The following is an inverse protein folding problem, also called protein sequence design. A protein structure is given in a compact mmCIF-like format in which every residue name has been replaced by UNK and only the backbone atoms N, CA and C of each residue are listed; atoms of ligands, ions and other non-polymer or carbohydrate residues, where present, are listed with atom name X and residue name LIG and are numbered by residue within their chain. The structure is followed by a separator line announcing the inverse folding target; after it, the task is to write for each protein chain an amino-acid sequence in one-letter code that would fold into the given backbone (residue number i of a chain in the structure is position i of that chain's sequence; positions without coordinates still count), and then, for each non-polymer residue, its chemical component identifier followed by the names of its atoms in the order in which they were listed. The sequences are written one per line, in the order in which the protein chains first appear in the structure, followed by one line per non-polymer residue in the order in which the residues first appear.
data_IF_538764554304
#
_entry.id   IF_538764554304
#
_cell.length_a   1.000
_cell.length_b   1.000
_cell.length_c   1.000
_cell.angle_alpha   90.00
_cell.angle_beta   90.00
_cell.angle_gamma   90.00
#
_symmetry.space_group_name_H-M   'P 1'
#
loop_
_entity.id
_entity.type
_entity.pdbx_description
1 polymer ?
#
# COMPACT_ATOMS: atom_id res chain seq x y z
N UNK A 1 4.10 -18.85 4.23
CA UNK A 1 3.96 -18.27 2.81
C UNK A 1 4.08 -16.83 2.75
N UNK A 2 5.01 -16.32 1.72
CA UNK A 2 4.68 -15.30 1.51
C UNK A 2 3.80 -14.36 1.43
N UNK A 3 3.17 -13.03 2.21
CA UNK A 3 2.41 -12.06 2.25
C UNK A 3 2.63 -11.95 0.97
N UNK A 4 1.08 -11.65 0.20
CA UNK A 4 0.84 -11.35 -1.33
C UNK A 4 0.04 -10.07 -0.70
N UNK A 5 -0.56 -9.59 0.51
CA UNK A 5 -0.93 -8.12 0.09
C UNK A 5 -0.51 -7.43 1.08
N UNK A 6 -0.40 -6.08 0.37
CA UNK A 6 0.23 -5.24 1.62
C UNK A 6 -0.54 -3.95 1.69
N UNK A 7 -0.98 -3.98 3.12
CA UNK A 7 -1.95 -3.18 3.67
C UNK A 7 -1.80 -1.91 4.22
N UNK A 8 -2.13 -0.43 3.53
CA UNK A 8 -1.62 0.76 3.85
C UNK A 8 -2.62 1.12 5.23
N UNK A 9 -2.04 1.39 6.19
CA UNK A 9 -3.04 1.67 7.55
C UNK A 9 -3.26 3.15 7.40
N UNK A 10 -4.27 3.75 6.98
CA UNK A 10 -4.56 4.85 7.17
C UNK A 10 -5.53 5.40 8.53
N UNK A 11 -5.41 4.38 9.16
CA UNK A 11 -5.82 4.51 10.21
C UNK A 11 -5.79 3.85 11.43
N UNK A 12 -5.77 3.64 12.55
CA UNK A 12 -5.87 2.88 14.10
C UNK A 12 -6.23 1.96 13.68
N UNK A 13 -8.11 1.80 13.25
CA UNK A 13 -8.73 1.11 12.70
C UNK A 13 -8.52 0.14 11.44
N UNK A 14 -7.77 0.61 10.41
CA UNK A 14 -6.87 -0.32 9.49
C UNK A 14 -6.14 -1.25 9.93
N UNK A 15 -5.22 -1.44 11.64
CA UNK A 15 -4.12 -1.76 11.47
C UNK A 15 -4.65 -2.84 12.58
N UNK A 16 -6.16 -2.72 13.25
CA UNK A 16 -6.72 -3.43 14.30
C UNK A 16 -7.20 -4.51 13.05
N UNK A 17 -8.02 -3.70 11.99
CA UNK A 17 -8.62 -4.64 10.67
C UNK A 17 -7.72 -5.89 9.95
N UNK A 18 -6.86 -5.52 9.84
CA UNK A 18 -5.63 -6.26 9.63
C UNK A 18 -5.37 -7.28 10.22
N UNK A 19 -4.84 -7.01 11.46
CA UNK A 19 -4.80 -8.23 12.77
C UNK A 19 -5.94 -9.02 13.22
N UNK A 20 -6.97 -8.41 12.57
CA UNK A 20 -8.32 -10.00 12.96
C UNK A 20 -8.51 -10.24 11.60
N UNK A 21 -8.38 -10.04 10.86
CA UNK A 21 -8.51 -10.54 9.39
C UNK A 21 -7.26 -11.74 9.05
N UNK A 22 -5.74 -11.23 9.57
CA UNK A 22 -4.98 -12.43 9.64
C UNK A 22 -4.87 -13.24 10.42
N UNK A 23 -5.44 -13.11 11.50
CA UNK A 23 -5.57 -13.78 12.52
C UNK A 23 -7.04 -15.08 12.07
N UNK A 24 -8.11 -14.72 11.55
CA UNK A 24 -8.83 -15.21 11.57
C UNK A 24 -9.15 -15.94 10.12
N UNK A 25 -8.12 -15.90 9.04
CA UNK A 25 -8.01 -16.66 8.11
C UNK A 25 -6.37 -17.32 8.21
N UNK A 26 -6.03 -16.83 9.39
CA UNK A 26 -4.45 -17.62 9.43
C UNK A 26 -3.44 -17.46 7.92
N UNK A 27 -3.49 -15.85 7.24
CA UNK A 27 -3.21 -15.68 6.02
C UNK A 27 -2.13 -14.62 6.95
N UNK A 28 -0.85 -14.55 6.06
CA UNK A 28 0.40 -13.01 6.64
C UNK A 28 -0.38 -12.58 5.55
N UNK A 29 -0.25 -11.49 6.06
CA UNK A 29 -0.36 -9.87 5.41
C UNK A 29 0.98 -9.05 5.38
N UNK A 30 1.49 -8.08 4.86
CA UNK A 30 2.21 -7.14 5.00
C UNK A 30 1.20 -6.00 5.19
N UNK A 31 1.98 -5.34 6.42
CA UNK A 31 1.77 -3.80 6.88
C UNK A 31 2.33 -2.63 6.84
N UNK A 32 2.02 -2.27 5.82
CA UNK A 32 3.05 -1.17 5.09
C UNK A 32 2.77 0.68 5.69
N UNK A 33 2.92 1.49 6.44
CA UNK A 33 2.71 2.35 6.90
C UNK A 33 3.74 3.41 6.12
N UNK A 34 3.63 4.41 5.30
CA UNK A 34 4.29 5.20 4.85
C UNK A 34 4.68 6.29 5.74
N UNK A 35 6.11 7.20 5.65
CA UNK A 35 6.96 7.98 6.73
C UNK A 35 6.09 8.51 7.02
N UNK A 36 4.53 9.39 6.58
CA UNK A 36 3.64 10.14 7.00
C UNK A 36 2.38 9.45 7.71
N UNK A 37 2.55 7.96 7.71
CA UNK A 37 1.32 7.69 8.96
C UNK A 37 2.20 7.31 9.80
N UNK A 38 3.15 6.98 10.07
CA UNK A 38 3.93 6.47 10.99
C UNK A 38 5.68 6.43 10.72
N UNK A 39 6.57 6.92 11.44
CA UNK A 39 7.76 7.39 11.48
C UNK A 39 8.45 7.42 13.10
N UNK A 40 9.86 7.57 12.99
CA UNK A 40 10.57 7.91 14.33
C UNK A 40 9.80 9.33 15.21
N UNK A 41 10.19 9.21 16.16
CA UNK A 41 9.69 10.20 17.63
C UNK A 41 10.56 11.67 16.89
N UNK A 42 11.62 11.78 16.34
CA UNK A 42 12.32 12.90 16.28
C UNK A 42 11.29 13.54 14.31
N UNK A 43 10.52 12.69 14.15
CA UNK A 43 10.02 12.91 12.92
C UNK A 43 8.90 13.54 13.06
N UNK A 44 8.25 13.72 14.34
CA UNK A 44 6.91 13.61 15.15
C UNK A 44 5.88 12.84 15.00
N UNK A 45 6.60 11.60 14.70
CA UNK A 45 5.46 10.20 14.62
C UNK A 45 4.80 10.17 13.31
N UNK A 46 4.07 10.54 13.43
CA UNK A 46 2.68 10.64 11.97
C UNK A 46 1.59 10.86 12.28
N UNK A 47 0.77 11.02 11.61
CA UNK A 47 -0.85 11.59 11.87
C UNK A 47 -1.62 9.95 12.30
N UNK A 48 -0.99 8.37 12.69
CA UNK A 48 -1.84 7.61 12.92
C UNK A 48 -1.95 8.12 14.91
N UNK A 49 -0.64 9.17 14.92
CA UNK A 49 -0.44 9.11 16.72
C UNK A 49 0.55 7.84 17.19
N UNK A 50 1.10 7.22 16.26
CA UNK A 50 1.93 6.02 16.72
C UNK A 50 3.75 6.70 16.44
N UNK A 51 4.84 6.87 17.37
CA UNK A 51 5.43 6.30 16.79
C UNK A 51 6.07 4.89 15.62
N UNK A 52 7.36 5.06 14.94
CA UNK A 52 7.58 3.93 14.56
C UNK A 52 7.77 2.68 15.76
N UNK A 53 8.33 2.71 16.97
CA UNK A 53 8.43 1.93 18.04
C UNK A 53 7.12 1.64 18.90
N UNK A 54 5.86 2.89 18.95
CA UNK A 54 4.64 2.50 19.39
C UNK A 54 4.06 1.63 18.53
N UNK A 55 4.02 2.23 17.19
CA UNK A 55 3.27 0.99 16.68
C UNK A 55 3.55 -0.20 16.01
N UNK A 56 4.87 -0.57 16.41
CA UNK A 56 5.81 -2.21 15.89
C UNK A 56 5.26 -2.91 17.04
N UNK A 57 5.31 -2.00 18.21
CA UNK A 57 4.60 -2.82 19.93
C UNK A 57 2.97 -3.21 19.82
N UNK A 58 2.56 -2.06 19.30
CA UNK A 58 0.95 -2.45 19.32
C UNK A 58 0.76 -3.50 18.32
N UNK A 59 1.25 -3.95 16.90
CA UNK A 59 1.13 -5.11 16.09
C UNK A 59 1.60 -6.06 16.99
N UNK A 60 2.82 -6.43 17.33
CA UNK A 60 3.82 -7.35 17.87
C UNK A 60 3.16 -7.93 19.08
N UNK A 61 2.55 -7.26 19.84
CA UNK A 61 1.72 -7.45 20.97
C UNK A 61 -0.15 -7.94 20.79
N UNK A 62 0.03 -7.64 19.61
CA UNK A 62 -1.73 -8.41 19.18
C UNK A 62 -1.41 -9.59 18.40
N UNK A 63 -0.41 -9.52 17.62
CA UNK A 63 0.15 -10.83 16.73
C UNK A 63 1.31 -12.17 17.77
N UNK A 64 0.26 -12.82 18.19
CA UNK A 64 1.68 -13.79 18.60
C UNK A 64 1.96 -14.96 17.78
N UNK A 65 1.00 -15.22 16.48
CA UNK A 65 1.41 -15.79 15.52
C UNK A 65 2.37 -15.34 14.57
N UNK A 66 3.03 -13.95 14.12
CA UNK A 66 3.73 -13.14 13.65
C UNK A 66 3.29 -13.19 11.83
N UNK A 67 1.74 -12.79 11.88
CA UNK A 67 1.39 -12.70 10.55
C UNK A 67 1.32 -11.72 10.04
N UNK A 68 1.60 -10.53 10.58
CA UNK A 68 2.21 -9.04 9.83
C UNK A 68 2.98 -9.00 9.66
N UNK A 69 3.86 -8.88 8.88
CA UNK A 69 5.28 -8.20 8.28
C UNK A 69 5.19 -6.83 8.13
N UNK A 70 6.28 -6.41 9.10
CA UNK A 70 6.35 -4.81 9.41
C UNK A 70 7.21 -4.22 7.98
N UNK A 71 6.04 -3.64 7.36
CA UNK A 71 6.74 -3.16 6.31
C UNK A 71 7.00 -1.54 6.25
N UNK A 72 8.17 -0.96 5.94
CA UNK A 72 8.23 0.56 5.32
C UNK A 72 7.44 0.51 4.22
N UNK A 73 6.30 1.95 3.63
CA UNK A 73 6.12 2.16 2.48
C UNK A 73 6.42 3.67 1.99
N UNK A 74 7.24 3.32 0.62
CA UNK A 74 7.98 5.26 0.27
C UNK A 74 8.92 5.76 1.33
N UNK A 75 9.97 5.16 1.48
CA UNK A 75 10.96 5.43 2.49
C UNK A 75 11.84 6.66 1.99
N UNK A 76 11.31 7.00 0.91
CA UNK A 76 12.60 8.08 -0.26
C UNK A 76 12.78 9.52 0.66
N UNK A 77 13.69 10.50 0.52
CA UNK A 77 13.92 11.52 0.40
C UNK A 77 12.33 12.62 0.26
N UNK A 78 12.10 13.49 0.77
CA UNK A 78 11.07 14.45 0.56
C UNK A 78 9.79 13.68 0.53
N UNK A 79 9.43 12.42 0.85
CA UNK A 79 8.55 11.82 1.63
C UNK A 79 8.03 12.47 2.43
N UNK A 80 8.58 12.65 3.59
CA UNK A 80 8.26 13.06 4.93
C UNK A 80 8.25 14.83 5.02
N UNK A 81 6.54 14.97 5.87
CA UNK A 81 6.82 16.83 5.48
C UNK A 81 8.11 17.37 6.83
N UNK A 82 8.72 16.43 7.16
CA UNK A 82 10.05 16.90 8.06
C UNK A 82 10.92 17.80 7.33
N UNK A 83 10.86 17.01 6.17
CA UNK A 83 12.20 17.22 4.86
C UNK A 83 11.70 18.64 3.64
N UNK A 84 10.23 19.37 4.15
CA UNK A 84 10.09 20.24 3.32
C UNK A 84 11.01 21.39 2.99
N UNK A 85 11.63 21.81 4.25
CA UNK A 85 12.55 23.28 4.12
C UNK A 85 14.33 22.27 3.58
N UNK A 86 14.46 21.25 3.55
CA UNK A 86 15.87 20.29 3.17
C UNK A 86 15.98 20.58 1.73
N UNK A 87 16.86 21.37 1.67
CA UNK A 87 17.41 21.92 -0.22
C UNK A 87 18.60 20.41 -0.63
N UNK A 88 19.27 19.69 0.44
CA UNK A 88 20.76 19.19 -0.14
C UNK A 88 20.41 17.86 -0.33
N UNK A 89 20.34 17.22 -1.30
CA UNK A 89 19.82 15.67 -1.48
C UNK A 89 20.87 15.52 -0.13
N UNK A 90 22.04 15.01 -0.14
CA UNK A 90 22.73 14.39 0.96
C UNK A 90 22.05 14.12 2.42
N UNK A 91 21.80 15.63 3.29
CA UNK A 91 21.02 15.69 3.80
C UNK A 91 18.97 14.86 4.06
N UNK A 92 18.68 14.67 2.73
CA UNK A 92 17.43 14.31 2.78
C UNK A 92 17.48 13.23 3.12
N UNK A 93 19.05 12.09 2.02
CA UNK A 93 19.17 11.15 2.42
C UNK A 93 19.67 10.69 3.97
N UNK A 94 20.47 11.51 4.70
CA UNK A 94 20.66 11.16 6.12
C UNK A 94 19.23 11.04 6.66
N UNK A 95 18.16 12.40 6.80
CA UNK A 95 16.94 11.80 6.98
C UNK A 95 16.30 10.66 6.85
N UNK A 96 16.05 10.15 5.74
CA UNK A 96 15.31 8.50 4.99
C UNK A 96 16.47 7.73 6.28
N UNK A 97 17.84 7.09 6.19
CA UNK A 97 18.47 6.55 7.07
C UNK A 97 18.11 6.60 8.35
N UNK A 98 18.37 7.88 9.21
CA UNK A 98 17.56 7.95 10.74
C UNK A 98 15.99 6.92 10.54
N UNK A 99 15.18 7.52 9.60
CA UNK A 99 13.96 6.58 9.50
C UNK A 99 14.23 5.31 9.65
N UNK A 100 14.86 4.75 8.62
CA UNK A 100 14.70 3.72 8.08
C UNK A 100 15.81 2.82 9.66
N UNK A 101 16.45 3.20 10.05
CA UNK A 101 17.58 2.75 11.40
C UNK A 101 16.13 2.76 12.33
N UNK A 102 15.26 3.45 12.55
CA UNK A 102 14.53 3.85 13.79
C UNK A 102 13.43 2.17 13.45
N UNK A 103 13.01 1.75 11.88
CA UNK A 103 12.37 0.61 11.26
C UNK A 103 12.89 -0.48 11.69
N UNK A 104 14.18 -0.77 11.37
CA UNK A 104 15.20 -1.67 12.03
C UNK A 104 15.36 -1.95 13.45
N UNK A 105 15.31 -1.36 14.09
CA UNK A 105 15.38 -1.01 15.62
C UNK A 105 14.08 -1.52 15.86
N UNK A 106 12.57 -1.28 15.65
CA UNK A 106 11.39 -1.81 15.79
C UNK A 106 11.22 -3.23 15.13
N UNK A 107 12.00 -3.22 14.75
CA UNK A 107 11.90 -4.91 13.69
C UNK A 107 10.95 -4.89 12.63
N UNK A 108 11.04 -3.82 11.82
CA UNK A 108 10.60 -3.87 10.04
C UNK A 108 11.29 -4.99 9.42
N UNK A 109 10.36 -6.14 8.72
CA UNK A 109 11.44 -6.77 8.00
C UNK A 109 11.36 -6.25 6.64
N UNK A 110 10.80 -5.27 5.93
CA UNK A 110 11.25 -5.02 4.44
C UNK A 110 10.92 -3.98 4.25
N UNK A 111 11.70 -2.43 4.07
CA UNK A 111 11.96 -1.56 3.47
C UNK A 111 11.76 -1.20 1.88
N UNK A 112 10.62 -0.14 2.22
CA UNK A 112 10.93 0.12 0.76
C UNK A 112 11.31 1.29 0.35
N UNK A 113 12.64 1.67 -0.42
CA UNK A 113 13.34 2.62 -1.00
C UNK A 113 13.05 2.73 -1.66
N UNK A 114 12.26 4.47 -1.92
CA UNK A 114 11.64 4.92 -3.67
C UNK A 114 12.08 6.01 -3.33
N UNK A 115 13.39 6.49 -4.34
CA UNK A 115 14.23 7.81 -4.93
C UNK A 115 13.73 9.14 -5.85
N UNK A 116 12.33 8.54 -6.42
CA UNK A 116 11.38 9.00 -7.70
C UNK A 116 11.31 10.27 -7.53
N UNK A 117 10.72 10.80 -6.18
CA UNK A 117 10.54 12.62 -5.60
C UNK A 117 11.26 13.40 -5.63
N UNK A 118 11.21 14.17 -6.09
CA UNK A 118 11.91 15.34 -6.16
C UNK A 118 12.21 16.50 -4.70
N UNK A 119 12.35 17.42 -4.79
CA UNK A 119 11.93 18.52 -3.89
C UNK A 119 10.53 19.10 -3.99
N UNK A 120 9.91 19.45 -2.53
CA UNK A 120 8.31 19.49 -2.41
C UNK A 120 8.37 20.92 -4.15
N UNK A 121 7.65 20.87 -4.20
CA UNK A 121 7.53 21.87 -5.34
C UNK A 121 7.91 21.38 -6.96
N UNK A 122 9.07 20.45 -7.13
CA UNK A 122 9.23 20.18 -7.94
C UNK A 122 8.92 19.24 -9.25
N UNK A 123 8.39 17.86 -8.62
CA UNK A 123 7.80 17.12 -8.67
C UNK A 123 9.28 16.00 -9.35
N UNK A 124 8.65 14.57 -9.52
CA UNK A 124 9.51 14.13 -9.31
C UNK A 124 10.66 14.13 -10.31
N UNK A 125 11.62 13.47 -9.90
CA UNK A 125 13.20 13.67 -10.56
C UNK A 125 13.43 12.63 -12.10
N UNK A 126 14.12 12.90 -12.88
CA UNK A 126 14.39 11.95 -13.91
C UNK A 126 15.67 10.58 -13.25
N UNK A 127 14.78 9.34 -14.22
CA UNK A 127 14.99 8.06 -13.59
C UNK A 127 16.37 7.94 -13.24
N UNK A 128 17.33 8.78 -14.42
CA UNK A 128 18.58 8.42 -13.67
C UNK A 128 19.28 8.81 -12.50
N UNK A 129 18.93 10.51 -11.79
CA UNK A 129 18.93 10.80 -10.68
C UNK A 129 18.55 10.07 -10.05
N UNK A 130 16.91 9.35 -9.40
CA UNK A 130 16.67 8.54 -8.93
C UNK A 130 17.40 7.44 -8.58
N UNK A 131 17.63 6.72 -9.50
CA UNK A 131 18.08 5.59 -9.94
C UNK A 131 19.86 5.66 -9.27
N UNK A 132 20.45 6.20 -8.92
CA UNK A 132 22.19 7.05 -8.63
C UNK A 132 21.36 6.97 -6.62
N UNK A 133 20.60 7.79 -6.81
CA UNK A 133 19.99 7.99 -5.06
C UNK A 133 19.80 6.91 -4.69
N UNK A 134 19.18 5.91 -5.19
CA UNK A 134 18.39 4.70 -4.47
C UNK A 134 19.42 3.62 -4.34
N UNK A 135 20.48 3.79 -5.17
CA UNK A 135 21.71 2.67 -4.79
C UNK A 135 22.35 3.42 -4.15
N UNK A 136 22.55 4.66 -3.60
CA UNK A 136 23.70 5.40 -2.62
C UNK A 136 22.42 4.81 -1.59
N UNK A 137 21.19 5.27 -0.79
CA UNK A 137 20.46 5.00 -0.19
C UNK A 137 20.39 3.43 0.31
N UNK A 138 19.94 2.86 -0.49
CA UNK A 138 19.95 0.99 -0.49
C UNK A 138 21.29 0.60 0.45
N UNK A 139 22.59 1.03 -0.47
CA UNK A 139 23.86 0.66 0.76
C UNK A 139 23.85 1.39 1.85
N UNK A 140 23.58 2.33 2.20
CA UNK A 140 23.43 3.22 3.52
C UNK A 140 22.71 2.43 4.63
N UNK A 141 21.50 1.83 4.00
CA UNK A 141 20.17 1.46 4.63
C UNK A 141 20.49 -0.03 4.43
N UNK A 142 21.43 -0.73 3.97
CA UNK A 142 22.10 -2.01 3.97
C UNK A 142 23.20 -1.71 5.64
N UNK A 143 24.21 -0.76 5.47
CA UNK A 143 24.93 -0.80 6.45
C UNK A 143 24.30 -1.20 7.58
N UNK A 144 23.47 -0.03 7.77
CA UNK A 144 22.50 0.46 9.14
C UNK A 144 21.63 -0.91 9.80
N UNK A 145 21.38 -2.04 8.81
CA UNK A 145 20.64 -3.36 8.84
C UNK A 145 21.74 -4.17 8.95
N UNK A 146 23.15 -4.36 8.86
CA UNK A 146 24.34 -5.39 9.21
C UNK A 146 24.82 -4.52 10.38
N UNK A 147 24.88 -3.54 10.65
CA UNK A 147 25.24 -3.41 12.04
C UNK A 147 24.56 -3.38 13.03
N UNK A 148 23.11 -3.97 13.20
CA UNK A 148 22.20 -4.42 13.53
C UNK A 148 22.19 -5.54 13.75
N UNK A 149 22.89 -6.27 12.80
CA UNK A 149 22.39 -8.09 12.99
C UNK A 149 21.06 -8.34 12.53
N UNK A 150 20.30 -7.35 11.35
CA UNK A 150 18.76 -7.34 11.10
C UNK A 150 18.81 -7.70 10.24
N UNK A 151 17.45 -8.82 10.21
CA UNK A 151 17.44 -9.68 8.59
C UNK A 151 16.25 -8.64 8.16
N UNK A 152 16.20 -8.09 6.73
CA UNK A 152 15.52 -7.54 6.58
C UNK A 152 15.58 -7.13 4.45
N UNK A 153 14.48 -7.13 4.43
CA UNK A 153 14.34 -7.57 2.99
C UNK A 153 14.41 -5.66 2.35
N UNK A 154 14.49 -5.52 0.93
CA UNK A 154 14.26 -4.87 0.20
C UNK A 154 12.77 -4.27 -0.64
N UNK A 155 12.72 -3.57 -0.60
CA UNK A 155 11.45 -3.25 -2.25
C UNK A 155 11.95 -1.96 -2.70
N UNK A 156 12.24 -1.69 -3.75
CA UNK A 156 12.71 -0.66 -4.40
C UNK A 156 11.74 -0.12 -5.72
N UNK A 157 11.87 1.45 -5.76
CA UNK A 157 10.55 2.29 -6.29
C UNK A 157 11.59 3.49 -6.97
N UNK A 158 12.02 3.38 -8.24
CA UNK A 158 12.70 4.86 -9.23
C UNK A 158 11.93 5.17 -9.91
N UNK A 159 10.63 5.00 -10.41
CA UNK A 159 9.81 5.19 -11.30
C UNK A 159 8.55 6.41 -10.42
N UNK A 160 8.34 7.70 -11.32
CA UNK A 160 7.19 7.87 -10.58
C UNK A 160 5.76 7.38 -10.65
N UNK A 161 4.75 7.52 -10.23
CA UNK A 161 3.22 6.91 -10.43
C UNK A 161 2.66 7.37 -11.41
N UNK A 162 2.36 6.77 -12.72
CA UNK A 162 1.43 7.37 -14.05
C UNK A 162 0.19 5.82 -13.89
N UNK A 163 -0.55 6.80 -15.06
CA UNK A 163 -2.03 5.62 -14.95
C UNK A 163 -1.23 4.56 -15.90
N UNK A 164 -0.73 4.93 -17.16
CA UNK A 164 0.19 3.55 -17.73
C UNK A 164 0.93 2.70 -17.15
N UNK A 165 1.28 1.73 -17.85
CA UNK A 165 2.22 0.95 -17.52
C UNK A 165 3.76 1.30 -18.19
N UNK A 166 4.91 1.21 -17.03
CA UNK A 166 6.31 1.51 -18.25
C UNK A 166 6.28 0.75 -19.19
N UNK A 167 7.19 1.32 -19.92
CA UNK A 167 7.73 0.50 -21.54
C UNK A 167 8.75 -0.53 -20.59
N UNK A 168 8.12 -1.62 -21.40
CA UNK A 168 9.15 -2.75 -20.91
C UNK A 168 10.82 -2.90 -21.04
N UNK A 169 10.61 -2.62 -22.09
CA UNK A 169 12.55 -1.76 -22.49
C UNK A 169 13.08 -1.26 -21.68
N UNK A 170 12.10 0.08 -21.17
CA UNK A 170 13.04 1.50 -20.32
C UNK A 170 13.31 0.81 -19.07
N UNK A 171 12.19 -0.08 -19.00
CA UNK A 171 12.43 -0.27 -17.47
C UNK A 171 13.26 -1.73 -17.23
N UNK A 172 13.40 -2.30 -18.01
CA UNK A 172 14.28 -3.66 -17.89
C UNK A 172 15.67 -2.96 -17.86
N UNK A 173 15.89 -1.81 -18.59
CA UNK A 173 17.45 -1.16 -19.18
C UNK A 173 17.67 -0.78 -17.80
N UNK A 174 16.77 0.41 -16.92
CA UNK A 174 16.44 0.69 -15.92
C UNK A 174 16.77 -0.37 -14.26
N UNK A 175 16.62 -1.16 -14.84
CA UNK A 175 16.23 -2.13 -13.80
C UNK A 175 17.37 -2.75 -13.60
N UNK A 176 18.31 -3.80 -14.34
CA UNK A 176 19.41 -3.76 -14.34
C UNK A 176 20.49 -3.38 -14.57
N UNK A 177 20.25 -1.58 -14.49
CA UNK A 177 21.45 -0.69 -13.99
C UNK A 177 21.54 -0.12 -12.68
N UNK A 178 20.20 -0.85 -11.98
CA UNK A 178 19.94 -0.14 -10.67
C UNK A 178 20.42 -1.60 -9.58
N UNK A 179 20.38 -2.92 -10.05
CA UNK A 179 20.51 -4.27 -9.89
C UNK A 179 21.83 -4.16 -9.84
N UNK A 180 22.86 -3.95 -10.76
CA UNK A 180 24.12 -3.63 -10.53
C UNK A 180 24.96 -3.07 -9.90
N UNK A 181 24.24 -1.91 -10.08
CA UNK A 181 25.08 -0.49 -8.46
C UNK A 181 24.59 -1.43 -7.26
N UNK A 182 23.16 -2.31 -6.74
CA UNK A 182 22.95 -2.63 -5.85
C UNK A 182 24.18 -3.50 -5.36
N UNK A 183 24.77 -4.23 -6.26
CA UNK A 183 25.42 -5.77 -6.53
C UNK A 183 26.94 -4.78 -6.22
N UNK A 184 27.02 -4.00 -6.46
CA UNK A 184 28.48 -3.46 -7.00
C UNK A 184 28.69 -2.74 -5.60
N UNK A 185 27.97 -2.17 -4.59
CA UNK A 185 28.02 -1.80 -3.07
C UNK A 185 27.99 -2.74 -2.11
N UNK A 186 27.47 -3.72 -2.24
CA UNK A 186 28.23 -5.15 -1.59
C UNK A 186 26.21 -5.60 -0.61
N UNK A 187 25.94 -5.02 -1.48
CA UNK A 187 24.43 -4.97 -0.78
C UNK A 187 23.78 -6.21 -1.53
N UNK A 188 22.66 -6.90 -0.72
CA UNK A 188 21.98 -8.33 -1.35
C UNK A 188 20.86 -7.65 -2.40
N UNK A 189 20.38 -7.99 -3.21
CA UNK A 189 19.35 -8.04 -4.57
C UNK A 189 18.07 -7.60 -3.68
N UNK A 190 17.05 -6.32 -4.18
CA UNK A 190 16.25 -6.44 -3.49
C UNK A 190 14.44 -7.43 -3.76
N UNK A 191 13.97 -8.16 -2.76
CA UNK A 191 12.97 -8.98 -3.02
C UNK A 191 11.83 -8.48 -3.85
N UNK A 192 11.54 -7.29 -3.72
CA UNK A 192 10.44 -6.43 -5.02
C UNK A 192 11.16 -5.12 -5.13
N UNK A 193 10.31 -5.17 -6.48
CA UNK A 193 10.66 -4.09 -7.31
C UNK A 193 9.14 -3.17 -7.90
N UNK A 194 8.77 -2.28 -7.37
CA UNK A 194 7.38 -1.71 -7.89
C UNK A 194 7.94 -0.79 -9.58
N UNK A 195 6.95 -1.58 -9.91
CA UNK A 195 6.58 -0.84 -11.68
C UNK A 195 5.08 -0.42 -11.54
N UNK A 196 5.25 0.45 -12.60
CA UNK A 196 3.70 0.79 -12.63
C UNK A 196 3.17 -0.17 -13.74
N UNK A 197 1.90 -0.52 -13.26
CA UNK A 197 1.27 -1.96 -13.53
C UNK A 197 -0.50 -1.72 -13.99
N UNK A 198 -0.46 -0.24 -14.95
CA UNK A 198 -1.85 0.30 -15.32
C UNK A 198 -2.70 0.33 -14.23
N UNK A 199 -2.08 0.99 -12.94
CA UNK A 199 -3.34 1.18 -11.75
C UNK A 199 -2.46 2.21 -11.23
N UNK A 200 -4.24 3.33 -10.49
CA UNK A 200 -3.93 4.59 -10.26
C UNK A 200 -5.10 4.91 -9.63
N UNK A 201 -4.84 5.56 -8.27
CA UNK A 201 -6.30 5.68 -7.72
C UNK A 201 -6.45 7.23 -7.62
N UNK A 202 -7.42 7.31 -7.96
CA UNK A 202 -8.14 9.32 -7.96
C UNK A 202 -9.61 8.97 -7.69
N UNK A 203 -9.93 9.96 -6.68
CA UNK A 203 -11.61 9.82 -6.19
C UNK A 203 -12.18 8.56 -5.42
N UNK A 204 -12.93 8.11 -5.80
CA UNK A 204 -13.67 6.73 -5.61
C UNK A 204 -13.27 5.47 -6.40
N UNK A 205 -12.25 5.70 -7.05
CA UNK A 205 -11.97 4.64 -8.33
C UNK A 205 -10.61 4.30 -8.54
N UNK A 206 -10.33 3.49 -9.31
CA UNK A 206 -9.47 3.22 -10.18
C UNK A 206 -9.60 4.06 -11.10
N UNK A 207 -8.31 4.75 -12.16
CA UNK A 207 -8.22 5.38 -12.86
C UNK A 207 -7.22 5.43 -14.14
N UNK A 208 -6.44 3.95 -13.66
CA UNK A 208 -5.05 3.53 -14.41
C UNK A 208 -5.96 2.84 -15.85
N UNK A 209 -4.63 2.90 -16.74
CA UNK A 209 -5.52 2.25 -18.10
C UNK A 209 -5.43 0.42 -18.20
N UNK A 210 -5.20 -0.07 -16.94
CA UNK A 210 -5.77 -1.30 -16.63
C UNK A 210 -7.10 -1.98 -16.39
N UNK A 211 -7.84 -0.46 -15.96
CA UNK A 211 -9.36 -0.39 -15.70
C UNK A 211 -10.57 0.37 -16.83
N UNK A 212 -9.26 0.56 -17.52
CA UNK A 212 -10.31 0.65 -19.00
C UNK A 212 -10.48 -0.72 -19.51
N UNK A 213 -11.72 -1.18 -20.21
CA UNK A 213 -12.25 -2.26 -20.59
C UNK A 213 -11.16 -2.60 -22.24
N UNK A 214 -11.41 -1.42 -22.53
CA UNK A 214 -10.64 -1.84 -24.60
C UNK A 214 -8.95 -2.07 -24.29
N UNK A 215 -8.66 -1.34 -23.05
CA UNK A 215 -6.73 -1.41 -22.88
C UNK A 215 -6.28 -2.17 -21.62
N UNK A 216 -7.53 -2.93 -20.92
CA UNK A 216 -7.20 -4.24 -20.68
C UNK A 216 -6.44 -5.27 -20.99
N UNK A 217 -6.35 -5.97 -21.91
CA UNK A 217 -5.83 -6.86 -22.55
C UNK A 217 -4.09 -6.50 -22.90
N UNK A 218 -3.89 -5.36 -23.36
CA UNK A 218 -2.85 -5.27 -23.30
C UNK A 218 -1.99 -4.40 -22.56
N UNK A 219 -2.65 -4.19 -21.57
CA UNK A 219 -1.98 -3.44 -20.70
C UNK A 219 -1.34 -4.89 -19.54
N UNK A 220 -2.51 -5.96 -19.31
CA UNK A 220 -2.25 -7.52 -18.69
C UNK A 220 -0.88 -7.85 -19.71
N UNK A 221 -0.70 -7.53 -20.85
CA UNK A 221 0.64 -8.30 -21.44
C UNK A 221 1.59 -7.51 -21.30
N UNK A 222 1.72 -6.40 -20.91
CA UNK A 222 2.91 -5.00 -20.56
C UNK A 222 3.51 -5.81 -19.66
N UNK A 223 2.41 -5.82 -18.30
CA UNK A 223 2.49 -6.38 -16.72
C UNK A 223 3.05 -7.43 -17.25
N UNK A 224 2.65 -8.32 -18.04
CA UNK A 224 3.36 -10.13 -17.65
C UNK A 224 4.88 -9.78 -18.32
N UNK A 225 4.88 -8.85 -19.20
CA UNK A 225 6.57 -8.79 -19.78
C UNK A 225 7.24 -8.04 -18.53
N UNK A 226 6.60 -7.03 -17.74
CA UNK A 226 7.34 -6.47 -17.01
C UNK A 226 7.73 -7.59 -15.52
N UNK A 227 6.92 -8.19 -15.35
CA UNK A 227 6.74 -9.77 -14.32
C UNK A 227 7.92 -10.68 -14.45
N UNK A 228 7.78 -11.16 -16.11
CA UNK A 228 8.89 -11.70 -16.44
C UNK A 228 10.09 -10.99 -16.28
N UNK A 229 10.50 -9.78 -16.47
CA UNK A 229 11.66 -9.40 -16.49
C UNK A 229 12.22 -9.61 -15.11
N UNK A 230 11.17 -8.76 -14.12
CA UNK A 230 11.63 -8.84 -12.37
C UNK A 230 12.17 -10.68 -12.24
N UNK A 231 11.22 -11.74 -13.03
CA UNK A 231 11.87 -13.48 -12.25
C UNK A 231 12.59 -13.60 -13.39
N UNK A 232 13.23 -12.93 -14.15
CA UNK A 232 14.33 -13.32 -14.99
C UNK A 232 15.78 -12.68 -14.14
N UNK A 233 15.37 -11.42 -13.55
CA UNK A 233 16.54 -11.01 -12.58
C UNK A 233 16.63 -11.47 -11.18
N UNK A 234 15.75 -12.76 -11.21
CA UNK A 234 15.80 -12.65 -9.38
C UNK A 234 14.86 -11.75 -8.97
N UNK A 235 14.30 -11.00 -8.70
CA UNK A 235 13.20 -10.23 -7.84
C UNK A 235 11.69 -10.18 -8.63
N UNK A 236 11.02 -9.69 -7.57
CA UNK A 236 9.50 -10.05 -7.75
C UNK A 236 8.88 -8.82 -7.93
N UNK A 237 7.57 -8.94 -8.79
CA UNK A 237 6.89 -7.73 -9.27
C UNK A 237 5.49 -7.48 -8.08
N UNK A 238 5.90 -5.82 -7.35
CA UNK A 238 4.95 -5.37 -6.87
C UNK A 238 3.98 -4.40 -7.36
N UNK A 239 2.54 -4.50 -7.49
CA UNK A 239 1.88 -3.30 -7.96
C UNK A 239 1.37 -2.68 -6.79
N UNK A 240 0.94 -1.27 -6.94
CA UNK A 240 0.67 -0.38 -5.67
C UNK A 240 -0.75 0.34 -6.95
N UNK A 241 -1.68 0.82 -5.87
CA UNK A 241 -2.88 1.45 -6.52
C UNK A 241 -3.95 0.79 -6.63
N UNK A 242 -3.80 -0.76 -6.11
CA UNK A 242 -4.75 -1.60 -6.50
C UNK A 242 -5.95 -1.28 -5.30
N UNK A 243 -6.34 -0.30 -5.20
CA UNK A 243 -7.77 0.01 -4.46
C UNK A 243 -8.65 -0.08 -5.59
N UNK A 244 -10.01 -0.18 -4.86
CA UNK A 244 -11.24 0.36 -5.82
C UNK A 244 -11.21 -1.48 -6.91
N UNK A 245 -10.54 -2.27 -7.49
CA UNK A 245 -10.18 -3.07 -8.26
C UNK A 245 -10.98 -4.21 -8.18
N UNK A 246 -12.14 -4.90 -8.65
CA UNK A 246 -12.48 -5.62 -8.24
C UNK A 246 -12.33 -6.98 -8.29
N UNK A 247 -12.76 -7.99 -7.53
CA UNK A 247 -12.28 -9.35 -6.73
C UNK A 247 -11.15 -9.94 -8.58
N UNK A 248 -11.41 -10.02 -9.29
CA UNK A 248 -11.61 -10.56 -10.77
C UNK A 248 -10.58 -9.95 -11.39
N UNK A 249 -10.23 -8.62 -11.48
CA UNK A 249 -9.82 -7.55 -12.01
C UNK A 249 -7.95 -7.69 -11.00
N UNK A 250 -8.43 -7.90 -9.92
CA UNK A 250 -7.03 -7.88 -9.11
C UNK A 250 -6.57 -9.23 -8.88
N UNK A 251 -7.41 -10.73 -9.51
CA UNK A 251 -6.90 -11.77 -9.75
C UNK A 251 -5.71 -12.04 -11.01
N UNK A 252 -6.58 -11.00 -12.14
CA UNK A 252 -6.00 -10.57 -13.68
C UNK A 252 -5.08 -10.46 -13.37
N UNK A 253 -3.99 -9.79 -12.90
CA UNK A 253 -2.72 -8.13 -12.07
C UNK A 253 -1.81 -9.93 -11.66
N UNK A 254 -2.30 -10.70 -10.56
CA UNK A 254 -2.16 -11.93 -10.28
C UNK A 254 -1.27 -12.97 -10.91
N UNK A 255 -2.73 -13.47 -12.29
CA UNK A 255 -2.64 -13.84 -13.38
C UNK A 255 -1.01 -13.46 -14.22
N UNK A 256 -1.23 -12.50 -14.20
CA UNK A 256 -0.31 -12.06 -15.29
C UNK A 256 1.16 -11.56 -14.75
N UNK A 257 1.31 -12.22 -13.58
CA UNK A 257 2.77 -12.24 -12.57
C UNK A 257 2.85 -11.09 -11.53
N UNK A 258 2.29 -10.59 -11.36
CA UNK A 258 2.24 -9.75 -10.10
C UNK A 258 2.21 -10.35 -8.81
N UNK A 259 3.93 -10.22 -8.10
CA UNK A 259 3.78 -11.29 -6.87
C UNK A 259 3.29 -10.46 -5.63
N UNK A 260 3.19 -9.71 -5.33
CA UNK A 260 2.34 -9.00 -4.42
C UNK A 260 1.66 -7.73 -4.50
N UNK A 261 0.36 -6.82 -3.93
CA UNK A 261 -0.55 -5.47 -4.46
C UNK A 261 -0.76 -4.66 -3.11
N UNK A 262 -0.52 -3.57 -3.49
CA UNK A 262 -0.92 -2.52 -2.05
C UNK A 262 -2.06 -2.21 -2.39
N UNK A 263 -3.19 -2.21 -1.21
CA UNK A 263 -4.15 -1.07 -1.09
C UNK A 263 -3.75 -0.66 0.51
N UNK A 264 -4.85 0.83 -0.07
CA UNK A 264 -4.65 1.78 1.12
C UNK A 264 -5.42 2.79 1.39
N UNK A 265 -6.00 3.77 0.51
CA UNK A 265 -6.92 4.82 0.60
C UNK A 265 -8.29 4.31 1.04
N UNK A 266 -8.55 3.23 0.47
CA UNK A 266 -10.14 2.45 0.23
C UNK A 266 -10.67 1.87 1.74
N UNK A 267 -9.76 1.98 2.30
CA UNK A 267 -9.61 1.51 3.48
C UNK A 267 -10.26 2.82 4.86
N UNK A 268 -9.74 3.56 4.64
CA UNK A 268 -9.99 4.73 4.70
C UNK A 268 -11.65 5.37 4.59
N UNK A 269 -11.99 5.31 3.34
CA UNK A 269 -13.31 5.61 2.93
C UNK A 269 -14.61 4.21 3.53
N UNK A 270 -13.97 3.25 3.65
CA UNK A 270 -14.48 2.01 3.88
C UNK A 270 -15.46 2.51 5.95
N UNK A 271 -13.95 3.36 6.49
CA UNK A 271 -14.36 3.73 7.66
C UNK A 271 -15.10 4.41 7.92
N UNK A 272 -14.87 5.86 6.95
CA UNK A 272 -16.03 6.62 7.02
C UNK A 272 -17.00 6.79 6.30
N UNK A 273 -17.19 6.05 5.45
CA UNK A 273 -19.00 5.45 4.69
C UNK A 273 -18.98 4.82 6.60
N UNK A 274 -18.85 3.92 6.99
CA UNK A 274 -19.23 3.35 8.09
C UNK A 274 -19.51 4.01 9.21
N UNK A 275 -18.75 5.13 9.17
CA UNK A 275 -19.07 6.07 10.43
C UNK A 275 -20.76 6.98 9.92
N UNK A 276 -20.33 7.43 8.50
CA UNK A 276 -21.69 8.15 7.91
C UNK A 276 -23.03 7.05 8.57
N UNK A 277 -22.92 5.64 7.70
CA UNK A 277 -24.30 4.78 7.97
C UNK A 277 -24.18 4.65 9.85
N UNK A 278 -23.63 4.73 10.39
CA UNK A 278 -23.88 5.15 12.07
C UNK A 278 -24.73 5.91 12.35
N UNK A 279 -23.94 7.09 11.74
CA UNK A 279 -24.89 8.84 11.99
C UNK A 279 -26.39 8.85 11.48
N UNK A 280 -26.65 8.34 10.20
CA UNK A 280 -27.74 7.88 9.85
C UNK A 280 -28.68 7.43 10.54
N UNK A 281 -28.07 5.55 10.63
CA UNK A 281 -28.92 4.96 11.49
C UNK A 281 -29.05 4.99 12.77
N UNK A 282 -28.33 5.72 13.72
CA UNK A 282 -28.63 6.36 15.24
C UNK A 282 -29.80 7.68 14.78
N UNK A 283 -30.16 8.69 13.61
CA UNK A 283 -30.75 9.67 13.73
C UNK A 283 -30.13 11.03 13.92
N UNK A 284 -28.64 11.02 13.76
CA UNK A 284 -27.54 11.85 14.32
C UNK A 284 -27.30 12.85 13.31
N UNK A 285 -28.58 13.50 12.41
CA UNK A 285 -28.12 13.95 11.18
C UNK A 285 -27.20 15.21 11.16
N UNK A 286 -27.10 16.15 12.60
CA UNK A 286 -26.00 17.09 12.87
C UNK A 286 -24.82 16.52 12.73
N UNK A 287 -24.58 15.49 13.62
CA UNK A 287 -23.55 15.12 13.87
C UNK A 287 -22.66 14.89 12.55
N UNK A 288 -23.78 14.29 11.24
CA UNK A 288 -22.97 13.82 10.01
C UNK A 288 -22.61 15.01 9.58
N UNK A 289 -23.58 16.40 9.51
CA UNK A 289 -23.24 17.17 8.67
C UNK A 289 -21.96 18.04 9.44
N UNK A 290 -21.63 17.72 10.31
CA UNK A 290 -20.80 18.60 11.56
C UNK A 290 -19.67 17.56 11.12
N UNK A 291 -19.55 16.25 10.59
CA UNK A 291 -18.35 15.43 9.99
C UNK A 291 -18.34 15.44 9.18
N UNK A 292 -19.06 15.95 8.13
CA UNK A 292 -18.72 16.03 6.26
C UNK A 292 -18.78 17.54 6.09
N UNK A 293 -18.80 18.60 6.51
CA UNK A 293 -18.12 20.20 6.85
C UNK A 293 -16.48 19.61 7.70
N UNK A 294 -16.25 19.48 8.44
CA UNK A 294 -15.16 19.13 9.04
C UNK A 294 -14.11 18.42 8.09
N UNK A 295 -14.64 16.92 7.49
CA UNK A 295 -13.73 16.67 6.77
C UNK A 295 -13.58 17.04 5.50
N UNK A 296 -14.21 17.57 4.76
CA UNK A 296 -14.33 18.60 3.39
C UNK A 296 -13.39 20.08 3.59
N UNK A 297 -13.57 20.42 4.55
CA UNK A 297 -12.83 21.56 5.14
C UNK A 297 -11.49 21.58 5.49
N UNK A 298 -10.95 20.17 6.31
CA UNK A 298 -9.75 19.86 6.03
C UNK A 298 -8.64 20.23 4.61
N UNK A 299 -9.41 19.73 3.70
CA UNK A 299 -8.67 19.95 2.30
C UNK A 299 -7.60 18.88 1.78
N UNK A 300 -7.99 17.64 2.80
CA UNK A 300 -6.75 16.41 2.28
C UNK A 300 -7.29 15.77 1.21
N UNK A 301 -9.02 16.31 0.90
CA UNK A 301 -8.88 15.23 -0.25
C UNK A 301 -8.65 15.87 -1.81
N UNK A 302 -7.85 17.37 -1.63
CA UNK A 302 -7.42 17.70 -3.17
C UNK A 302 -6.37 16.84 -3.75
N UNK A 303 -5.28 16.22 -3.08
CA UNK A 303 -4.37 15.53 -4.03
C UNK A 303 -5.30 14.41 -4.50
N UNK A 304 -6.38 13.70 -4.17
CA UNK A 304 -7.13 12.37 -4.82
C UNK A 304 -7.62 13.42 -5.89
N UNK A 305 -7.97 14.41 -5.89
CA UNK A 305 -8.93 14.90 -7.11
C UNK A 305 -8.32 14.75 -8.78
N UNK A 306 -9.19 14.35 -9.76
CA UNK A 306 -8.78 14.31 -10.81
C UNK A 306 -9.08 16.39 -11.26
N UNK A 307 -8.38 16.86 -12.37
CA UNK A 307 -8.77 18.08 -13.18
C UNK A 307 -9.03 17.96 -14.38
N UNK A 308 -10.13 18.08 -15.12
CA UNK A 308 -11.27 18.45 -13.85
C UNK A 308 -11.85 17.42 -13.51
N UNK A 309 -12.50 17.87 -11.47
CA UNK A 309 -12.98 16.61 -11.07
C UNK A 309 -14.42 17.07 -11.46
N UNK A 310 -15.43 16.15 -11.24
CA UNK A 310 -16.79 15.93 -10.71
C UNK A 310 -17.45 15.58 -9.93
N UNK A 311 -16.21 15.58 -8.72
CA UNK A 311 -16.68 14.76 -7.29
C UNK A 311 -17.65 15.46 -6.87
N UNK A 312 -18.62 15.54 -5.87
CA UNK A 312 -19.08 16.45 -4.78
C UNK A 312 -18.70 16.57 -3.79
N UNK A 313 -18.74 17.83 -3.06
CA UNK A 313 -17.91 17.79 -1.83
C UNK A 313 -18.97 17.35 -0.44
N UNK A 314 -19.70 16.16 -0.56
CA UNK A 314 -20.04 14.75 -0.21
C UNK A 314 -19.07 13.78 -0.33
N UNK A 315 -18.50 13.52 -1.28
CA UNK A 315 -17.70 13.05 -1.71
C UNK A 315 -16.17 13.38 -2.17
N UNK A 316 -15.89 14.79 -1.36
CA UNK A 316 -14.70 15.03 -1.53
C UNK A 316 -14.29 14.98 -0.26
N UNK A 317 -15.49 15.08 0.94
CA UNK A 317 -15.48 15.21 2.45
C UNK A 317 -14.96 13.53 2.68
N UNK A 318 -16.17 12.04 2.27
CA UNK A 318 -15.77 11.06 2.11
C UNK A 318 -14.38 10.62 2.29
N UNK A 319 -13.36 10.90 1.24
CA UNK A 319 -12.49 10.93 0.74
C UNK A 319 -11.58 10.91 2.25
N UNK A 320 -11.78 12.27 2.43
CA UNK A 320 -10.83 13.36 3.41
C UNK A 320 -11.26 12.52 4.87
N UNK A 321 -12.34 11.74 4.92
CA UNK A 321 -13.00 11.34 6.48
C UNK A 321 -11.89 11.23 7.60
N UNK A 322 -11.11 10.11 7.23
CA UNK A 322 -10.16 9.39 8.45
C UNK A 322 -8.64 10.31 8.30
N UNK A 323 -8.83 11.45 7.83
CA UNK A 323 -7.62 12.45 8.06
C UNK A 323 -8.36 13.35 9.49
N UNK A 324 -9.77 13.25 9.75
CA UNK A 324 -10.26 14.04 11.02
C UNK A 324 -10.56 13.34 12.03
N UNK A 325 -10.38 11.96 12.14
CA UNK A 325 -10.96 10.87 13.14
C UNK A 325 -10.58 11.58 14.16
N UNK A 326 -9.35 12.15 14.42
CA UNK A 326 -8.36 12.06 16.02
C UNK A 326 -8.56 13.90 15.77
N UNK A 327 -9.22 14.55 15.54
CA UNK A 327 -9.49 15.71 15.73
C UNK A 327 -10.35 15.77 17.06
N UNK A 328 -10.38 17.25 17.98
CA UNK A 328 -11.21 17.28 18.91
C UNK A 328 -12.99 17.29 18.70
N UNK A 329 -12.70 17.81 17.18
CA UNK A 329 -14.60 17.51 16.90
C UNK A 329 -14.48 15.98 16.07
N UNK A 330 -14.01 15.41 15.53
CA UNK A 330 -14.10 14.04 15.00
C UNK A 330 -14.24 13.53 16.30
N UNK A 331 -13.18 12.93 17.32
CA UNK A 331 -13.30 12.21 18.86
C UNK A 331 -15.03 12.82 18.93
N UNK A 332 -15.18 14.04 19.40
CA UNK A 332 -16.45 14.37 20.03
C UNK A 332 -17.59 13.69 18.94
N UNK A 333 -17.55 13.98 17.70
CA UNK A 333 -18.47 12.68 16.75
C UNK A 333 -18.75 11.53 16.83
N UNK A 334 -17.18 10.79 17.01
CA UNK A 334 -17.44 9.93 17.35
C UNK A 334 -18.11 9.12 18.38
N UNK A 335 -17.44 9.95 19.70
CA UNK A 335 -18.44 9.72 20.89
C UNK A 335 -20.04 9.55 21.16
N UNK A 336 -20.26 10.75 20.32
CA UNK A 336 -21.85 11.21 20.23
C UNK A 336 -22.19 9.31 19.17
N UNK A 337 -22.16 9.19 18.44
CA UNK A 337 -22.19 7.94 17.64
C UNK A 337 -21.91 6.80 18.33
N UNK A 338 -21.12 6.70 19.20
CA UNK A 338 -21.07 5.53 20.43
C UNK A 338 -21.75 5.06 21.38
N UNK A 339 -22.10 6.59 22.09
CA UNK A 339 -23.17 6.48 23.06
C UNK A 339 -24.38 5.84 22.57
N UNK A 340 -24.61 6.53 21.26
CA UNK A 340 -26.19 6.10 20.43
C UNK A 340 -25.86 4.90 19.84
N UNK A 341 -25.17 4.09 19.80
CA UNK A 341 -24.78 2.45 19.52
C UNK A 341 -25.07 1.68 20.87
N UNK A 342 -24.65 2.36 22.34
CA UNK A 342 -25.01 1.91 23.33
C UNK A 342 -26.23 1.47 23.48
N UNK A 343 -26.68 2.89 23.72
CA UNK A 343 -28.17 3.22 24.16
C UNK A 343 -29.18 2.53 23.43
N UNK A 344 -28.69 1.65 22.34
CA UNK A 344 -30.00 0.86 21.57
C UNK A 344 -29.01 -0.20 21.40
N UNK A 345 -28.25 -0.80 22.40
CA UNK A 345 -27.67 -2.12 22.30
C UNK A 345 -26.57 -2.59 21.28
N UNK A 346 -26.44 -1.87 20.69
CA UNK A 346 -25.23 -2.37 19.03
C UNK A 346 -24.00 -2.44 19.47
N UNK A 347 -22.98 -2.99 18.50
CA UNK A 347 -22.25 -3.45 18.54
C UNK A 347 -21.51 -2.07 18.68
N UNK A 348 -20.52 -1.99 19.75
CA UNK A 348 -19.14 -1.21 20.19
C UNK A 348 -18.74 -0.36 18.54
N UNK A 349 -18.62 0.91 18.34
CA UNK A 349 -18.11 1.88 17.07
C UNK A 349 -17.18 1.36 16.45
N UNK A 350 -16.16 1.05 17.43
CA UNK A 350 -14.70 0.78 16.37
C UNK A 350 -14.59 -1.15 16.43
N UNK A 351 -15.91 -1.75 16.72
CA UNK A 351 -16.03 -3.15 16.10
C UNK A 351 -16.56 -2.85 14.72
N UNK A 352 -17.78 -1.99 14.98
CA UNK A 352 -18.47 -1.47 13.51
C UNK A 352 -17.59 -1.17 12.23
N UNK A 353 -16.54 -0.37 12.91
CA UNK A 353 -15.36 0.48 11.76
C UNK A 353 -14.84 -0.51 11.38
N UNK A 354 -13.90 -1.34 12.43
CA UNK A 354 -13.08 -2.45 11.77
C UNK A 354 -13.69 -3.59 11.05
N UNK A 355 -14.70 -3.69 11.35
CA UNK A 355 -15.70 -5.47 10.40
C UNK A 355 -15.64 -4.40 9.01
N UNK A 356 -16.14 -3.10 8.80
CA UNK A 356 -16.10 -2.46 7.37
C UNK A 356 -14.86 -2.52 6.67
N UNK A 357 -14.01 -1.93 7.25
CA UNK A 357 -12.27 -2.14 7.01
C UNK A 357 -11.73 -3.76 6.61
N UNK A 358 -12.25 -4.80 7.80
CA UNK A 358 -11.78 -6.12 7.59
C UNK A 358 -12.37 -6.64 6.24
N UNK A 359 -13.89 -6.38 6.54
CA UNK A 359 -14.15 -6.84 4.46
C UNK A 359 -13.68 -6.15 3.20
N UNK A 360 -12.96 -5.37 3.44
CA UNK A 360 -12.43 -4.84 2.21
C UNK A 360 -10.93 -5.32 2.32
N UNK A 361 -10.14 -5.92 3.41
CA UNK A 361 -8.72 -6.33 3.27
C UNK A 361 -9.24 -7.90 2.72
N UNK A 362 -10.43 -9.10 3.25
CA UNK A 362 -10.76 -9.83 3.03
C UNK A 362 -11.33 -9.91 1.63
N UNK A 363 -11.83 -9.04 0.70
CA UNK A 363 -11.79 -9.16 -0.53
C UNK A 363 -10.90 -8.76 -1.87
N UNK A 364 -9.39 -8.17 -1.14
CA UNK A 364 -8.23 -8.46 -1.66
C UNK A 364 -7.65 -10.10 -1.30
N UNK A 365 -8.06 -10.63 -0.15
CA UNK A 365 -7.74 -12.39 0.24
C UNK A 365 -8.16 -13.52 -1.02
N UNK A 366 -9.64 -13.09 -1.04
CA UNK A 366 -10.51 -13.62 -2.01
C UNK A 366 -9.23 -13.30 -3.32
N UNK A 367 -8.89 -12.35 -3.69
CA UNK A 367 -8.54 -12.61 -5.33
C UNK A 367 -7.28 -13.14 -5.22
N UNK A 368 -6.62 -13.19 -4.25
CA UNK A 368 -5.59 -14.46 -4.25
C UNK A 368 -5.90 -15.64 -4.67
N UNK A 369 -6.92 -16.19 -3.48
CA UNK A 369 -7.46 -17.47 -3.72
C UNK A 369 -7.98 -17.74 -4.75
N UNK A 370 -8.58 -17.09 -5.70
CA UNK A 370 -9.21 -16.61 -6.93
C UNK A 370 -8.21 -16.89 -8.34
N UNK A 371 -6.94 -16.32 -8.01
CA UNK A 371 -5.72 -16.25 -8.87
C UNK A 371 -5.13 -17.69 -8.57
N UNK A 372 -4.99 -18.44 -7.75
CA UNK A 372 -4.37 -19.59 -7.34
C UNK A 372 -5.31 -20.52 -7.92
N UNK A 373 -6.53 -20.80 -7.58
CA UNK A 373 -7.97 -21.64 -7.91
C UNK A 373 -7.69 -22.15 -9.49
N UNK A 374 -7.82 -20.97 -10.69
CA UNK A 374 -7.80 -21.67 -11.79
C UNK A 374 -6.55 -22.18 -12.44
N UNK A 375 -5.71 -21.68 -11.76
CA UNK A 375 -4.44 -22.57 -12.08
C UNK A 375 -4.15 -24.42 -11.93
N UNK A 376 -4.96 -24.53 -10.93
CA UNK A 376 -5.42 -25.77 -10.92
C UNK A 376 -6.35 -26.78 -11.47
N UNK A 377 -7.32 -26.31 -12.52
CA UNK A 377 -8.26 -26.56 -13.31
C UNK A 377 -7.70 -26.46 -15.00
N UNK A 378 -6.59 -26.16 -15.00
CA UNK A 378 -5.94 -26.59 -16.35
C UNK A 378 -5.15 -27.48 -16.61
N UNK A 379 -4.39 -28.46 -14.86
CA UNK A 379 -3.86 -28.94 -15.16
C UNK A 379 -4.44 -30.40 -15.48
N UNK A 380 -5.76 -30.36 -15.05
CA UNK A 380 -6.04 -31.41 -16.12
C UNK A 380 -7.10 -32.12 -16.79
N UNK A 381 -6.48 -31.12 -17.86
CA UNK A 381 -7.42 -30.84 -19.60
C UNK A 381 -6.52 -31.27 -20.38
N UNK A 382 -5.73 -32.74 -20.33
CA UNK A 382 -4.96 -33.20 -21.73
C UNK A 382 -5.59 -34.32 -21.80
N UNK A 383 -6.41 -34.49 -23.31
CA UNK A 383 -7.14 -35.23 -24.35
C UNK A 383 -5.92 -36.77 -24.36
N UNK A 384 -5.85 -37.80 -23.82
CA UNK A 384 -5.25 -39.18 -24.20
C UNK A 384 -5.53 -39.37 -25.25
N UNK A 385 -4.98 -39.13 -26.47
CA UNK A 385 -4.48 -39.39 -27.57
C UNK A 385 -4.48 -41.19 -27.72
N UNK A 386 -5.52 -41.93 -27.59
CA UNK A 386 -5.53 -43.63 -27.73
C UNK A 386 -4.89 -43.46 -29.14
N UNK A 387 -3.51 -44.28 -29.17
CA UNK A 387 -3.04 -44.34 -30.55
C UNK A 387 -3.53 -45.92 -31.30
N UNK A 388 -4.52 -46.24 -31.94
CA UNK A 388 -4.96 -47.17 -32.46
C UNK A 388 -3.79 -48.08 -33.27
N UNK A 389 -3.05 -49.11 -32.75
CA UNK A 389 -2.35 -49.48 -33.41
C UNK A 389 -3.30 -50.96 -33.80
N UNK A 390 -3.23 -51.44 -34.78
CA UNK A 390 -3.97 -52.24 -35.72
C UNK A 390 -2.80 -53.33 -36.14
N UNK A 391 -3.99 -54.86 -35.40
CA UNK A 391 -3.68 -56.03 -36.03
C UNK A 391 -4.51 -56.60 -36.23
N UNK A 392 -4.80 -57.67 -37.67
CA UNK A 392 -5.17 -58.32 -38.13
C UNK A 392 -6.93 -58.51 -38.36
#
# INVERSE_FOLDING_TARGET
MEPVVGIGPVSRCTVDAALTVARRTRTPLMLIPSRRQVDAAEFGGGYLGWTTQEFAGHVKGHDPDGLLLLCRDHGGPWMHTAEADITEPAEALDSCVRSFAADLDAGFGLLHIDTSEGRPGTGPVPAQTAAARLVELYARCHDEARARGADVAYEIGFEPQDVSTNDPDEFKAALRLVLEGIEAAGAPRPRYVVAQTGTKVAELRNVGRFHEPRARDETLRQVSTLAATCHQEGVRLKAHNCDYLTTEETALLLRAGVDAFNVAPEYGVAETRALLRVLDEMALHRAKEDFLRLAYDSGKWRKWMLDPTTATDVERAVIAGHYVFRTEEGLRIREEAARALDARGRPPLEAVLRDAVAERIESALRAVERAGGQAADRVDGQPVERAAEGAR
#
